data_IF_994501865221
#
_entry.id   IF_994501865221
#
_cell.length_a   1.000
_cell.length_b   1.000
_cell.length_c   1.000
_cell.angle_alpha   90.00
_cell.angle_beta   90.00
_cell.angle_gamma   90.00
#
_symmetry.space_group_name_H-M   'P 1'
#
loop_
_entity.id
_entity.type
_entity.pdbx_description
1 polymer ?
#
# COMPACT_ATOMS: atom_id res chain seq x y z
N UNK A 1 -13.64 -10.62 -15.56
CA UNK A 1 -13.20 -9.94 -14.14
C UNK A 1 -12.50 -7.85 -14.48
N UNK A 2 -13.75 -7.25 -13.45
CA UNK A 2 -13.74 -5.89 -13.84
C UNK A 2 -12.35 -5.17 -13.40
N UNK A 3 -11.81 -4.80 -14.52
CA UNK A 3 -10.57 -3.86 -14.16
C UNK A 3 -11.32 -2.72 -13.44
N UNK A 4 -10.71 -2.49 -11.96
CA UNK A 4 -10.75 -1.53 -11.14
C UNK A 4 -10.24 -0.54 -11.94
N UNK A 5 -11.29 0.91 -11.68
CA UNK A 5 -11.72 2.33 -12.57
C UNK A 5 -9.89 3.11 -12.70
N UNK A 6 -9.22 3.06 -11.76
CA UNK A 6 -7.98 3.37 -11.24
C UNK A 6 -6.88 3.00 -12.21
N UNK A 7 -7.02 1.49 -12.65
CA UNK A 7 -6.01 1.32 -13.44
C UNK A 7 -6.27 1.55 -14.88
N UNK A 8 -7.70 1.90 -15.44
CA UNK A 8 -8.63 2.35 -16.48
C UNK A 8 -7.72 3.62 -17.01
N UNK A 9 -7.90 4.13 -16.02
CA UNK A 9 -7.42 5.91 -16.13
C UNK A 9 -5.92 5.97 -15.67
N UNK A 10 -4.92 5.04 -15.78
CA UNK A 10 -3.43 5.51 -15.53
C UNK A 10 -3.29 5.72 -16.80
N UNK A 11 -2.39 6.64 -17.15
CA UNK A 11 -1.42 7.21 -18.59
C UNK A 11 -0.14 6.70 -18.52
N UNK A 12 0.54 6.94 -17.35
CA UNK A 12 2.00 6.03 -17.46
C UNK A 12 1.79 5.51 -15.95
N UNK A 13 1.86 3.87 -15.81
CA UNK A 13 1.39 3.57 -14.94
C UNK A 13 3.39 3.08 -14.09
N UNK A 14 3.13 3.44 -12.69
CA UNK A 14 4.54 3.54 -12.02
C UNK A 14 4.16 2.88 -10.69
N UNK A 15 5.46 2.24 -10.32
CA UNK A 15 5.24 1.17 -9.29
C UNK A 15 5.69 2.43 -7.90
N UNK A 16 4.79 1.83 -6.88
CA UNK A 16 5.94 2.95 -5.25
C UNK A 16 5.80 1.81 -4.71
N UNK A 17 6.55 1.33 -4.38
CA UNK A 17 6.95 0.46 -3.27
C UNK A 17 7.35 1.17 -1.67
N UNK A 18 6.71 0.25 -0.88
CA UNK A 18 6.72 0.62 0.49
C UNK A 18 6.87 -0.21 1.73
N UNK A 19 7.94 0.21 1.70
CA UNK A 19 9.06 -1.27 3.12
C UNK A 19 8.04 -0.73 4.36
N UNK A 20 7.76 -2.30 4.71
CA UNK A 20 7.27 -2.37 6.10
C UNK A 20 8.48 -2.79 7.08
N UNK A 21 8.92 -1.94 7.73
CA UNK A 21 9.95 -1.95 8.84
C UNK A 21 9.50 -2.41 10.02
N UNK A 22 10.26 -2.98 10.62
CA UNK A 22 9.96 -3.29 12.52
C UNK A 22 9.05 -2.26 13.41
N UNK A 23 8.53 -2.68 13.66
CA UNK A 23 8.06 -1.06 14.45
C UNK A 23 6.55 -0.77 13.71
N UNK A 24 6.52 -0.87 12.34
CA UNK A 24 5.65 -0.26 11.86
C UNK A 24 4.14 -0.46 12.45
N UNK A 25 3.08 0.19 11.58
CA UNK A 25 1.91 0.37 11.98
C UNK A 25 0.84 -0.22 11.83
N UNK A 26 0.96 -0.49 10.73
CA UNK A 26 1.31 -1.63 9.44
C UNK A 26 1.18 -2.88 9.68
N UNK A 27 2.13 -3.26 10.52
CA UNK A 27 2.10 -4.84 11.24
C UNK A 27 0.66 -5.19 11.91
N UNK A 28 0.51 -6.41 11.53
CA UNK A 28 -0.57 -7.36 11.49
C UNK A 28 -2.17 -6.49 11.12
N UNK A 29 -2.09 -5.44 10.26
CA UNK A 29 -3.41 -5.04 9.68
C UNK A 29 -3.58 -6.19 8.77
N UNK A 30 -4.95 -5.77 8.40
CA UNK A 30 -5.47 -6.76 6.92
C UNK A 30 -5.55 -5.86 6.00
N UNK A 31 -5.36 -5.90 4.64
CA UNK A 31 -5.50 -5.48 3.51
C UNK A 31 -6.52 -4.43 3.44
N UNK A 32 -7.56 -4.46 3.64
CA UNK A 32 -9.11 -4.37 3.41
C UNK A 32 -9.01 -3.43 4.64
N UNK A 33 -8.57 -2.59 5.87
CA UNK A 33 -8.67 -2.13 7.46
C UNK A 33 -8.25 -1.13 6.70
N UNK A 34 -6.90 -0.78 5.43
CA UNK A 34 -6.00 0.12 5.40
C UNK A 34 -6.94 1.31 4.66
N UNK A 35 -7.03 2.02 4.69
CA UNK A 35 -7.52 3.56 3.81
C UNK A 35 -6.73 4.06 2.62
N UNK A 36 -6.64 3.39 1.88
CA UNK A 36 -5.39 3.33 0.92
C UNK A 36 -5.94 4.38 -0.11
N UNK A 37 -4.44 5.35 -0.67
CA UNK A 37 -5.35 6.38 -1.76
C UNK A 37 -5.97 6.29 -2.62
N UNK A 38 -7.00 6.78 -3.38
CA UNK A 38 -7.53 6.42 -4.34
C UNK A 38 -7.27 6.46 -5.31
N UNK A 39 -6.04 6.98 -5.69
CA UNK A 39 -5.40 7.16 -7.07
C UNK A 39 -4.34 5.99 -7.19
N UNK A 40 -4.02 5.17 -6.19
CA UNK A 40 -3.30 3.94 -6.28
C UNK A 40 -3.60 2.63 -6.33
N UNK A 41 -3.21 1.62 -6.44
CA UNK A 41 -4.09 0.01 -6.10
C UNK A 41 -3.16 -0.52 -5.62
N UNK A 42 -3.28 -1.28 -4.88
CA UNK A 42 -2.26 -1.97 -3.77
C UNK A 42 -2.02 -3.71 -5.12
N UNK A 43 -0.65 -3.94 -5.43
CA UNK A 43 -1.02 -4.68 -6.58
C UNK A 43 -0.29 -6.00 -6.08
N UNK A 44 0.64 -6.17 -5.37
CA UNK A 44 1.52 -6.89 -4.62
C UNK A 44 2.15 -6.58 -3.37
N UNK A 45 2.44 -7.56 -2.52
CA UNK A 45 3.48 -7.77 -1.59
C UNK A 45 4.64 -8.41 -1.81
N UNK A 46 5.90 -8.37 -1.67
CA UNK A 46 6.78 -9.17 -1.63
C UNK A 46 7.25 -9.68 -0.88
N UNK A 47 7.93 -10.43 -0.02
CA UNK A 47 7.97 -11.12 0.88
C UNK A 47 9.03 -12.37 0.90
N UNK A 48 10.14 -11.27 1.46
CA UNK A 48 11.43 -12.25 1.32
C UNK A 48 11.48 -12.12 -0.35
N UNK A 49 11.87 -13.11 -0.77
CA UNK A 49 11.39 -14.36 -2.14
C UNK A 49 10.34 -14.51 -3.03
N UNK A 50 9.24 -14.01 -2.08
CA UNK A 50 7.74 -14.68 -2.53
C UNK A 50 6.99 -13.24 -2.95
N UNK A 51 6.38 -13.23 -4.02
CA UNK A 51 5.42 -12.24 -4.37
C UNK A 51 4.25 -12.96 -4.13
N UNK A 52 3.26 -12.30 -3.10
CA UNK A 52 2.00 -12.36 -2.85
C UNK A 52 0.99 -11.31 -3.43
N UNK A 53 -0.06 -11.89 -4.25
CA UNK A 53 -1.39 -10.99 -4.19
C UNK A 53 -2.11 -11.30 -3.15
N UNK A 54 -2.50 -9.91 -2.87
CA UNK A 54 -3.04 -9.54 -1.96
C UNK A 54 -4.54 -9.46 -2.12
N UNK A 55 -5.54 -10.02 -1.04
CA UNK A 55 -6.81 -9.98 -1.09
C UNK A 55 -7.10 -9.48 0.43
N UNK A 56 -8.39 -8.54 0.37
CA UNK A 56 -8.93 -7.92 1.84
C UNK A 56 -8.46 -8.69 3.12
N UNK A 57 -8.03 -9.72 3.08
CA UNK A 57 -7.76 -10.71 4.70
C UNK A 57 -6.15 -10.82 4.60
N UNK A 58 -5.30 -10.36 3.18
CA UNK A 58 -4.11 -10.84 3.44
C UNK A 58 -3.53 -9.51 4.75
N UNK A 59 -2.92 -10.44 5.69
CA UNK A 59 -2.35 -9.40 7.11
C UNK A 59 -0.54 -9.25 6.38
N UNK A 60 -0.38 -8.01 6.73
CA UNK A 60 0.55 -7.44 6.49
C UNK A 60 1.60 -7.93 7.58
N UNK A 61 2.76 -7.76 6.72
CA UNK A 61 3.83 -8.19 8.00
C UNK A 61 5.40 -7.33 8.41
N UNK A 62 5.93 -7.49 9.33
CA UNK A 62 7.43 -6.59 8.81
C UNK A 62 8.55 -7.66 8.13
N UNK A 63 9.15 -6.88 7.46
CA UNK A 63 9.37 -7.10 6.30
C UNK A 63 8.85 -7.16 4.96
N UNK A 64 7.54 -7.34 4.75
CA UNK A 64 7.14 -6.81 3.54
C UNK A 64 7.31 -5.92 2.79
N UNK A 65 7.41 -5.78 1.53
CA UNK A 65 7.18 -4.51 0.73
C UNK A 65 6.23 -4.73 -0.06
N UNK A 66 5.20 -3.37 0.35
CA UNK A 66 3.67 -3.09 -0.65
C UNK A 66 4.61 -2.52 -1.91
N UNK A 67 3.71 -3.43 -2.79
CA UNK A 67 3.63 -2.82 -4.32
C UNK A 67 2.51 -1.91 -4.66
N UNK A 68 2.67 -0.69 -4.67
CA UNK A 68 1.34 0.25 -4.98
C UNK A 68 1.78 1.01 -6.25
N UNK A 69 0.34 0.42 -7.36
CA UNK A 69 0.53 1.15 -8.85
C UNK A 69 -0.38 2.16 -8.89
N UNK A 70 0.12 3.41 -9.53
CA UNK A 70 -0.18 4.51 -9.24
C UNK A 70 0.21 5.14 -10.98
N UNK A 71 -0.51 6.60 -10.94
CA UNK A 71 0.24 7.11 -12.44
C UNK A 71 1.51 7.80 -11.48
N UNK A 72 2.54 7.57 -12.87
CA UNK A 72 3.40 8.60 -12.66
C UNK A 72 3.52 9.89 -12.05
N UNK A 73 2.36 10.91 -13.12
CA UNK A 73 1.93 12.14 -12.08
C UNK A 73 1.44 11.79 -10.67
N UNK A 74 1.03 11.23 -10.21
CA UNK A 74 0.47 11.32 -8.78
C UNK A 74 1.56 10.55 -7.42
N UNK A 75 2.48 9.69 -8.38
CA UNK A 75 3.35 9.21 -7.54
C UNK A 75 3.71 10.19 -5.68
N UNK A 76 4.29 11.47 -6.17
CA UNK A 76 4.85 12.19 -4.87
C UNK A 76 3.49 12.51 -4.31
N UNK A 77 2.13 12.49 -5.03
CA UNK A 77 1.20 12.78 -3.50
C UNK A 77 0.59 11.88 -3.25
N UNK A 78 0.82 10.45 -3.81
CA UNK A 78 0.30 9.23 -3.29
C UNK A 78 1.43 8.81 -2.42
N UNK A 79 2.53 8.94 -2.16
CA UNK A 79 3.37 8.77 -1.00
C UNK A 79 3.32 10.35 0.43
N UNK A 80 2.95 10.95 -0.27
CA UNK A 80 3.01 12.16 0.96
C UNK A 80 1.53 11.39 1.66
N UNK A 81 0.71 10.65 0.92
CA UNK A 81 -0.63 10.53 1.82
C UNK A 81 -0.76 9.24 2.36
N UNK A 82 0.36 8.75 1.49
CA UNK A 82 0.94 7.02 2.69
C UNK A 82 1.72 7.41 4.13
N UNK A 83 2.77 8.34 3.58
CA UNK A 83 3.35 8.80 4.58
C UNK A 83 2.58 9.28 6.03
N UNK A 84 1.38 10.15 5.45
CA UNK A 84 0.10 11.03 6.43
C UNK A 84 -0.38 10.12 7.60
N UNK A 85 -0.56 8.98 6.33
CA UNK A 85 -1.31 7.85 6.97
C UNK A 85 -1.09 6.95 7.81
N UNK A 86 0.31 6.72 7.90
CA UNK A 86 1.25 6.14 8.98
C UNK A 86 1.54 6.75 9.85
N UNK A 87 1.72 8.01 9.42
CA UNK A 87 1.91 9.26 10.92
C UNK A 87 0.64 8.96 11.70
N UNK A 88 -0.92 8.42 11.06
CA UNK A 88 -1.42 8.99 11.53
C UNK A 88 -2.31 7.16 12.69
N UNK A 89 -1.72 6.00 11.75
CA UNK A 89 -2.51 5.22 12.32
C UNK A 89 -0.71 4.67 13.86
N UNK A 90 0.31 5.12 13.76
CA UNK A 90 1.70 5.42 14.80
C UNK A 90 0.75 5.73 15.97
N UNK A 91 0.18 7.46 15.80
CA UNK A 91 -0.44 8.03 17.12
C UNK A 91 -1.22 7.05 17.99
N UNK A 92 -2.77 6.76 17.16
CA UNK A 92 -3.83 5.29 17.82
C UNK A 92 -3.00 4.63 18.30
N UNK A 93 -1.83 4.00 17.91
CA UNK A 93 -1.15 2.64 18.91
C UNK A 93 -0.99 2.68 20.04
N UNK A 94 -0.37 4.32 20.73
CA UNK A 94 0.14 4.98 21.70
C UNK A 94 -0.62 5.06 22.71
N UNK A 95 -2.30 5.42 22.30
CA UNK A 95 -3.40 5.93 23.32
C UNK A 95 -3.70 4.63 23.74
#
# INVERSE_FOLDING_TARGET
MTMPKTVQQLHRPDHLEIPVFFGSPLNGKMVRDMPWPKEALLIGIRRGEQEVIPHGDTLIHEGDTLVLLTDTTQRTRVKQRIDALLATLEKKHRD
#
